data_IF_179670540201
#
_entry.id   IF_179670540201
#
_cell.length_a   1.000
_cell.length_b   1.000
_cell.length_c   1.000
_cell.angle_alpha   90.00
_cell.angle_beta   90.00
_cell.angle_gamma   90.00
#
_symmetry.space_group_name_H-M   'P 1'
#
loop_
_entity.id
_entity.type
_entity.pdbx_description
1 polymer ?
#
# COMPACT_ATOMS: atom_id res chain seq x y z
N UNK A 1 -2.54 26.33 1.47
CA UNK A 1 -2.83 26.07 -0.09
C UNK A 1 -2.77 26.79 -1.17
N UNK A 2 -2.35 26.24 -2.43
CA UNK A 2 -2.73 26.93 -3.43
C UNK A 2 -4.34 27.78 -3.57
N UNK A 3 -4.46 28.70 -4.21
CA UNK A 3 -5.58 29.00 -4.49
C UNK A 3 -6.42 28.10 -5.96
N UNK A 4 -5.19 27.61 -6.67
CA UNK A 4 -5.65 26.70 -7.57
C UNK A 4 -5.70 25.06 -6.80
N UNK A 5 -5.18 24.67 -5.95
CA UNK A 5 -5.25 23.47 -5.60
C UNK A 5 -6.92 23.92 -4.58
N UNK A 6 -7.47 24.63 -4.28
CA UNK A 6 -8.58 25.10 -3.33
C UNK A 6 -9.77 25.11 -4.56
N UNK A 7 -9.94 25.29 -6.11
CA UNK A 7 -10.35 25.49 -7.01
C UNK A 7 -10.89 23.97 -7.65
N UNK A 8 -9.91 23.20 -7.49
CA UNK A 8 -9.76 22.04 -8.05
C UNK A 8 -10.48 21.21 -7.25
N UNK A 9 -10.34 21.30 -6.04
CA UNK A 9 -11.14 20.74 -4.72
C UNK A 9 -12.37 21.12 -4.27
N UNK A 10 -12.92 22.04 -4.68
CA UNK A 10 -14.59 22.66 -4.83
C UNK A 10 -14.85 22.28 -5.96
N UNK A 11 -13.78 21.87 -7.39
CA UNK A 11 -14.40 21.33 -8.78
C UNK A 11 -14.95 20.03 -8.60
N UNK A 12 -14.77 18.79 -7.94
CA UNK A 12 -13.95 17.77 -7.27
C UNK A 12 -15.46 17.49 -6.01
N UNK A 13 -15.48 18.13 -5.14
CA UNK A 13 -16.83 18.35 -4.40
C UNK A 13 -18.23 18.78 -5.27
N UNK A 14 -18.13 18.96 -6.65
CA UNK A 14 -19.54 19.00 -7.46
C UNK A 14 -19.68 17.70 -8.43
N UNK A 15 -18.47 16.56 -8.37
CA UNK A 15 -19.03 15.62 -8.87
C UNK A 15 -20.08 14.47 -7.81
N UNK A 16 -20.85 14.33 -8.89
CA UNK A 16 -21.54 12.54 -8.08
C UNK A 16 -20.34 11.41 -7.25
N UNK A 17 -20.60 10.83 -6.35
CA UNK A 17 -19.77 10.20 -5.53
C UNK A 17 -19.28 9.10 -6.46
N UNK A 18 -19.89 8.27 -7.52
CA UNK A 18 -19.15 8.00 -8.27
C UNK A 18 -17.74 8.25 -9.00
N UNK A 19 -18.05 9.30 -9.50
CA UNK A 19 -17.19 9.98 -10.56
C UNK A 19 -16.20 10.47 -9.40
N UNK A 20 -16.31 11.15 -8.08
CA UNK A 20 -15.03 11.23 -7.42
C UNK A 20 -13.97 9.85 -6.70
N UNK A 21 -14.97 8.87 -6.84
CA UNK A 21 -14.63 7.62 -6.52
C UNK A 21 -13.58 7.22 -7.73
N UNK A 22 -13.51 7.92 -9.04
CA UNK A 22 -12.77 7.32 -10.61
C UNK A 22 -11.97 8.01 -10.26
N UNK A 23 -12.18 9.49 -10.29
CA UNK A 23 -11.14 11.08 -9.53
C UNK A 23 -10.08 10.40 -8.61
N UNK A 24 -10.66 9.68 -7.22
CA UNK A 24 -9.55 9.83 -6.48
C UNK A 24 -8.55 8.86 -7.00
N UNK A 25 -9.20 7.34 -7.48
CA UNK A 25 -8.17 5.74 -7.74
C UNK A 25 -6.97 6.86 -8.42
N UNK A 26 -7.39 7.74 -9.96
CA UNK A 26 -6.48 7.92 -10.78
C UNK A 26 -5.88 8.90 -10.01
N UNK A 27 -5.76 10.04 -9.43
CA UNK A 27 -5.04 10.67 -8.99
C UNK A 27 -4.13 9.53 -7.81
N UNK A 28 -4.42 8.98 -6.92
CA UNK A 28 -3.31 8.35 -6.58
C UNK A 28 -2.64 7.35 -6.76
N UNK A 29 -3.26 6.62 -8.63
CA UNK A 29 -2.28 6.33 -9.28
C UNK A 29 -0.77 6.58 -9.85
N UNK A 30 -1.59 8.44 -9.91
CA UNK A 30 -0.87 9.64 -10.43
C UNK A 30 0.09 9.71 -9.69
N UNK A 31 0.49 9.05 -8.61
CA UNK A 31 1.41 9.38 -7.34
C UNK A 31 2.11 8.01 -7.28
N UNK A 32 1.76 7.07 -7.69
CA UNK A 32 2.58 5.59 -7.52
C UNK A 32 3.90 5.77 -8.85
N UNK A 33 3.38 6.65 -9.77
CA UNK A 33 4.52 6.98 -11.16
C UNK A 33 5.56 8.20 -9.96
N UNK A 34 5.65 8.33 -9.05
CA UNK A 34 6.86 8.74 -8.32
C UNK A 34 8.32 7.71 -8.27
N UNK A 35 9.04 8.02 -8.21
CA UNK A 35 9.87 6.92 -8.04
C UNK A 35 9.89 6.43 -6.74
N UNK A 36 10.17 5.39 -6.40
CA UNK A 36 10.19 4.65 -4.93
C UNK A 36 10.95 5.56 -4.14
N UNK A 37 10.69 6.34 -2.59
CA UNK A 37 11.68 6.40 -1.65
C UNK A 37 12.01 5.52 -1.16
N UNK A 38 13.49 5.64 -0.65
CA UNK A 38 15.26 4.72 -0.40
C UNK A 38 14.35 3.87 0.39
N UNK A 39 12.87 3.81 1.04
CA UNK A 39 12.58 2.91 2.24
C UNK A 39 11.51 1.99 1.11
N UNK A 40 11.24 2.29 0.41
CA UNK A 40 10.28 1.52 -0.35
C UNK A 40 11.28 0.59 -1.28
N UNK A 41 11.89 0.81 -1.81
CA UNK A 41 12.84 0.35 -2.54
C UNK A 41 13.89 -0.69 -1.52
N UNK A 42 14.07 -0.48 -0.20
CA UNK A 42 14.62 -1.12 0.64
C UNK A 42 13.85 -2.32 1.47
N UNK A 43 11.97 -2.24 1.12
CA UNK A 43 11.33 -3.41 1.42
C UNK A 43 11.32 -4.12 0.22
N UNK A 44 11.07 -3.60 -0.65
CA UNK A 44 11.38 -4.16 -2.28
C UNK A 44 12.67 -5.29 -1.99
N UNK A 45 14.24 -4.72 -1.60
CA UNK A 45 15.27 -5.43 -1.89
C UNK A 45 14.82 -6.51 -0.74
N UNK A 46 14.33 -6.24 0.10
CA UNK A 46 14.43 -7.29 1.29
C UNK A 46 13.42 -8.41 1.49
N UNK A 47 12.06 -8.21 0.46
CA UNK A 47 10.90 -9.02 -0.04
C UNK A 47 11.56 -10.01 -0.95
N UNK A 48 12.66 -9.59 -1.85
CA UNK A 48 13.18 -10.30 -2.71
C UNK A 48 14.23 -11.29 -2.18
N UNK A 49 15.16 -10.71 -1.20
CA UNK A 49 15.93 -11.13 -0.46
C UNK A 49 15.43 -12.51 0.01
N UNK A 50 13.96 -12.56 1.01
CA UNK A 50 13.60 -13.80 1.99
C UNK A 50 12.50 -14.72 0.78
N UNK A 51 12.21 -14.14 0.00
CA UNK A 51 11.46 -14.90 -1.06
C UNK A 51 12.71 -15.68 -1.67
N UNK A 52 13.90 -15.43 -2.57
CA UNK A 52 15.24 -16.56 -2.35
C UNK A 52 15.50 -16.91 -1.43
N UNK A 53 15.94 -16.60 -0.84
CA UNK A 53 15.89 -18.01 0.43
C UNK A 53 14.94 -18.80 1.14
N UNK A 54 13.95 -18.90 0.81
CA UNK A 54 12.79 -19.07 0.96
C UNK A 54 12.67 -20.31 0.01
N UNK A 55 12.48 -20.31 -1.42
CA UNK A 55 13.20 -20.78 -2.72
C UNK A 55 14.03 -22.27 -2.99
N UNK A 56 15.70 -21.17 -1.94
CA UNK A 56 16.52 -22.17 -1.96
C UNK A 56 16.46 -23.38 -0.86
N UNK A 57 15.24 -22.83 -0.11
CA UNK A 57 15.34 -23.54 1.59
C UNK A 57 16.15 -23.44 2.68
N UNK A 58 16.62 -22.05 2.28
CA UNK A 58 17.88 -21.61 3.32
C UNK A 58 16.74 -20.81 4.40
N UNK A 59 15.79 -20.66 4.03
CA UNK A 59 14.60 -20.17 5.18
C UNK A 59 13.28 -20.79 4.99
N UNK A 60 12.58 -21.07 6.66
CA UNK A 60 11.40 -21.74 6.02
C UNK A 60 10.31 -20.69 6.07
N UNK A 61 9.27 -21.68 5.20
CA UNK A 61 7.91 -20.47 5.34
C UNK A 61 7.22 -20.74 6.56
N UNK A 62 6.64 -20.02 7.27
CA UNK A 62 5.86 -20.41 8.39
C UNK A 62 4.33 -21.39 7.59
N UNK A 63 3.40 -21.98 8.26
CA UNK A 63 1.73 -21.55 7.85
C UNK A 63 1.19 -20.80 7.76
N UNK A 64 0.50 -20.55 6.28
CA UNK A 64 -0.47 -19.42 6.85
C UNK A 64 -1.57 -18.77 7.86
N UNK A 65 -2.00 -20.21 8.32
CA UNK A 65 -2.84 -19.78 9.63
C UNK A 65 -2.06 -19.24 10.77
N UNK A 66 -0.92 -19.91 11.02
CA UNK A 66 0.03 -19.50 12.08
C UNK A 66 0.17 -18.08 11.98
N UNK A 67 0.51 -17.87 10.55
CA UNK A 67 1.34 -16.24 10.49
C UNK A 67 -0.28 -15.24 10.59
N UNK A 68 -1.20 -15.60 9.94
CA UNK A 68 -2.33 -14.56 10.42
C UNK A 68 -2.87 -14.62 11.92
N UNK A 69 -2.67 -15.87 12.77
CA UNK A 69 -2.80 -16.27 14.04
C UNK A 69 -1.97 -14.79 14.70
N UNK A 70 -0.93 -15.27 14.59
CA UNK A 70 0.56 -14.02 15.14
C UNK A 70 0.00 -12.69 14.80
N UNK A 71 0.01 -12.06 13.90
CA UNK A 71 -0.81 -10.84 13.07
C UNK A 71 -1.71 -10.32 14.34
N UNK A 72 -3.20 -11.04 14.08
CA UNK A 72 -4.21 -10.81 14.86
C UNK A 72 -3.88 -10.36 16.28
N UNK A 73 -2.93 -11.34 17.08
CA UNK A 73 -2.76 -11.19 18.36
C UNK A 73 -1.58 -10.19 18.54
N UNK A 74 -0.92 -9.94 17.80
CA UNK A 74 0.37 -8.65 17.80
C UNK A 74 -0.76 -6.93 17.36
N UNK A 75 -1.88 -7.48 16.50
CA UNK A 75 -2.75 -6.01 16.41
C UNK A 75 -3.63 -5.44 17.52
N UNK A 76 -3.77 -6.83 18.68
CA UNK A 76 -4.98 -6.67 19.48
C UNK A 76 -6.20 -7.02 18.14
N UNK A 77 -6.53 -7.98 17.41
CA UNK A 77 -7.85 -8.14 16.94
C UNK A 77 -8.27 -9.23 16.84
N UNK A 78 -7.58 -10.18 18.34
CA UNK A 78 -8.23 -11.46 18.79
C UNK A 78 -9.79 -10.86 19.24
N UNK A 79 -10.93 -11.38 18.33
CA UNK A 79 -11.88 -11.97 19.09
C UNK A 79 -12.02 -13.08 20.03
#
# INVERSE_FOLDING_TARGET
MSTRLLEIERKAFKLPGKEREILAEHLIQSLDDMPFSKTEEAWVREAEKRFNEYKRGIRQGIPASRAFRLIRQDLGWSS
#
